data_IF_538523581829
#
_entry.id   IF_538523581829
#
_cell.length_a   1.000
_cell.length_b   1.000
_cell.length_c   1.000
_cell.angle_alpha   90.00
_cell.angle_beta   90.00
_cell.angle_gamma   90.00
#
_symmetry.space_group_name_H-M   'P 1'
#
loop_
_entity.id
_entity.type
_entity.pdbx_description
1 polymer ?
#
# COMPACT_ATOMS: atom_id res chain seq x y z
N UNK A 1 18.55 3.76 0.23
CA UNK A 1 17.97 4.86 0.29
C UNK A 1 17.06 4.87 1.42
N UNK A 2 16.60 6.07 2.36
CA UNK A 2 16.23 5.47 3.51
C UNK A 2 14.74 5.04 3.68
N UNK A 3 15.00 3.63 4.28
CA UNK A 3 13.43 2.83 4.44
C UNK A 3 12.75 3.65 6.06
N UNK A 4 11.70 4.12 5.60
CA UNK A 4 10.88 5.13 6.64
C UNK A 4 9.75 4.27 7.32
N UNK A 5 9.53 4.37 8.81
CA UNK A 5 8.41 3.30 9.30
C UNK A 5 7.62 4.54 9.82
N UNK A 6 5.96 4.44 8.57
CA UNK A 6 4.87 5.16 8.95
C UNK A 6 4.47 5.36 9.97
N UNK A 7 3.83 6.86 10.37
CA UNK A 7 2.62 6.53 11.75
C UNK A 7 1.20 6.51 11.00
N UNK A 8 0.72 5.47 11.28
CA UNK A 8 -0.77 4.99 11.15
C UNK A 8 -1.74 6.37 11.73
N UNK A 9 -2.51 6.86 11.00
CA UNK A 9 -3.29 7.89 11.72
C UNK A 9 -4.55 7.20 12.04
N UNK A 10 -5.29 6.70 11.08
CA UNK A 10 -6.35 6.40 10.67
C UNK A 10 -6.38 4.97 9.84
N UNK A 11 -7.68 3.52 9.89
CA UNK A 11 -7.80 2.49 9.18
C UNK A 11 -8.59 2.16 9.22
N UNK A 12 -10.08 1.91 8.19
CA UNK A 12 -10.78 1.10 7.94
C UNK A 12 -11.04 0.07 7.01
N UNK A 13 -11.74 -1.20 7.09
CA UNK A 13 -12.12 -1.86 6.10
C UNK A 13 -10.90 -2.88 6.24
N UNK A 14 -9.90 -3.52 5.42
CA UNK A 14 -9.52 -4.68 5.62
C UNK A 14 -8.29 -4.34 6.60
N UNK A 15 -7.72 -5.30 7.15
CA UNK A 15 -6.54 -5.08 7.91
C UNK A 15 -5.32 -5.67 7.57
N UNK A 16 -4.56 -4.64 7.00
CA UNK A 16 -3.27 -4.56 7.09
C UNK A 16 -2.55 -3.99 7.91
N UNK A 17 -0.97 -4.05 7.91
CA UNK A 17 -0.33 -3.29 8.74
C UNK A 17 0.86 -2.71 7.50
N UNK A 18 0.85 -1.37 7.53
CA UNK A 18 1.37 -0.45 6.54
C UNK A 18 2.90 -0.69 6.83
N UNK A 19 4.02 -1.49 7.11
CA UNK A 19 4.91 -1.62 7.61
C UNK A 19 5.96 -0.76 7.42
N UNK A 20 6.55 -0.71 5.83
CA UNK A 20 7.56 0.31 5.46
C UNK A 20 7.39 1.24 4.31
N UNK A 21 7.73 2.35 4.04
CA UNK A 21 7.95 3.49 2.86
C UNK A 21 9.47 3.56 2.13
N UNK A 22 9.35 3.22 1.30
CA UNK A 22 10.58 4.06 0.73
C UNK A 22 10.11 4.88 -0.30
N UNK A 23 10.63 5.98 -0.24
CA UNK A 23 10.88 7.29 -1.18
C UNK A 23 12.32 7.31 -2.23
N UNK A 24 11.96 7.15 -3.19
CA UNK A 24 12.88 7.38 -4.46
C UNK A 24 11.96 8.87 -5.33
N UNK A 25 12.65 9.56 -6.31
CA UNK A 25 12.67 10.72 -6.74
C UNK A 25 11.37 11.11 -7.60
N UNK A 26 11.11 9.39 -8.13
CA UNK A 26 9.55 9.91 -8.94
C UNK A 26 8.98 8.51 -8.21
N UNK A 27 8.84 7.82 -7.61
CA UNK A 27 8.30 6.64 -7.02
C UNK A 27 8.53 6.73 -5.13
N UNK A 28 6.92 6.03 -5.09
CA UNK A 28 6.88 5.45 -3.49
C UNK A 28 6.75 4.03 -3.37
N UNK A 29 6.99 3.72 -2.44
CA UNK A 29 7.00 1.98 -2.60
C UNK A 29 6.36 1.72 -1.19
N UNK A 30 4.96 1.31 -1.01
CA UNK A 30 4.66 0.99 0.62
C UNK A 30 4.74 -0.64 0.50
N UNK A 31 4.89 -1.00 1.59
CA UNK A 31 5.16 -2.81 1.77
C UNK A 31 4.00 -2.50 3.26
N UNK A 32 3.31 -4.17 2.85
CA UNK A 32 2.26 -3.56 3.94
C UNK A 32 2.41 -5.13 4.30
N UNK A 33 1.85 -5.66 5.55
CA UNK A 33 1.46 -6.92 5.78
C UNK A 33 0.15 -7.44 5.89
N UNK A 34 -0.82 -8.05 5.85
CA UNK A 34 -1.87 -8.70 5.40
C UNK A 34 -1.93 -9.70 6.48
N UNK A 35 -3.30 -9.20 7.28
CA UNK A 35 -3.50 -10.44 7.98
C UNK A 35 -4.53 -11.30 7.75
N UNK A 36 -5.33 -11.27 6.61
CA UNK A 36 -5.91 -11.73 5.94
C UNK A 36 -5.56 -12.14 4.68
N UNK A 37 -5.82 -13.96 4.30
CA UNK A 37 -5.68 -14.44 3.51
C UNK A 37 -6.78 -15.13 2.87
N UNK A 38 -7.26 -14.73 1.36
CA UNK A 38 -8.62 -15.39 0.92
C UNK A 38 -7.79 -16.45 -0.62
N UNK A 39 -8.44 -17.21 -0.59
CA UNK A 39 -8.46 -18.84 -1.60
C UNK A 39 -8.62 -17.52 -2.85
N UNK A 40 -7.35 -17.80 -3.89
CA UNK A 40 -7.34 -17.37 -5.40
C UNK A 40 -7.20 -18.56 -6.43
N UNK A 41 -7.94 -18.32 -7.69
CA UNK A 41 -7.48 -19.19 -8.52
C UNK A 41 -7.81 -20.89 -8.35
N UNK A 42 -7.87 -21.68 -9.49
CA UNK A 42 -8.27 -22.73 -9.57
C UNK A 42 -7.87 -24.17 -8.58
N UNK A 43 -6.58 -23.44 -8.01
CA UNK A 43 -5.79 -24.17 -7.08
C UNK A 43 -5.81 -23.99 -5.45
N UNK A 44 -6.59 -23.16 -4.80
CA UNK A 44 -6.56 -22.33 -3.67
C UNK A 44 -5.44 -21.89 -3.25
N UNK A 45 -4.87 -21.35 -4.04
CA UNK A 45 -3.79 -20.17 -3.74
C UNK A 45 -4.07 -19.11 -2.56
N UNK A 46 -3.53 -19.56 -1.29
CA UNK A 46 -3.95 -18.35 -0.50
C UNK A 46 -2.76 -17.00 -0.92
N UNK A 47 -3.75 -15.86 -0.99
CA UNK A 47 -3.43 -14.63 -1.03
C UNK A 47 -3.92 -13.44 -0.39
N UNK A 48 -2.97 -12.61 -0.09
CA UNK A 48 -3.59 -11.14 0.95
C UNK A 48 -4.79 -10.55 0.47
N UNK A 49 -5.88 -10.43 0.75
CA UNK A 49 -6.88 -9.91 0.68
C UNK A 49 -7.03 -8.63 -0.19
N UNK A 50 -5.63 -7.86 0.36
CA UNK A 50 -5.53 -6.73 -0.62
C UNK A 50 -4.51 -6.49 -2.03
N UNK A 51 -4.22 -7.77 -2.70
CA UNK A 51 -4.04 -7.83 -3.42
C UNK A 51 -5.39 -8.13 -4.79
N UNK A 52 -6.37 -8.46 -4.21
CA UNK A 52 -7.85 -8.24 -5.13
C UNK A 52 -8.14 -6.86 -5.25
N UNK A 53 -7.55 -5.67 -4.41
CA UNK A 53 -8.11 -4.32 -4.84
C UNK A 53 -7.68 -2.93 -5.56
N UNK A 54 -8.61 -2.44 -6.13
CA UNK A 54 -7.52 -1.46 -6.92
C UNK A 54 -7.34 -0.15 -5.99
N UNK A 55 -6.20 0.01 -5.79
CA UNK A 55 -5.46 0.84 -4.48
C UNK A 55 -5.18 2.40 -5.09
N UNK A 56 -5.50 3.07 -4.84
CA UNK A 56 -5.38 4.70 -5.32
C UNK A 56 -4.08 5.79 -4.09
N UNK A 57 -3.65 6.29 -4.34
CA UNK A 57 -2.87 6.85 -3.28
C UNK A 57 -2.95 8.62 -3.36
N UNK A 58 -3.18 8.96 -2.67
CA UNK A 58 -3.78 10.61 -2.61
C UNK A 58 -2.98 11.55 -1.45
N UNK A 59 -2.31 12.90 -1.90
CA UNK A 59 -1.89 13.49 -0.74
C UNK A 59 -2.99 14.13 -0.21
N UNK A 60 -2.57 15.23 0.63
CA UNK A 60 -3.13 16.53 1.38
C UNK A 60 -3.56 17.24 0.78
N UNK A 61 -3.43 17.82 -0.76
CA UNK A 61 -3.93 18.64 -1.66
C UNK A 61 -4.74 17.84 -2.37
N UNK A 62 -4.84 16.72 -2.70
CA UNK A 62 -5.79 15.84 -3.62
C UNK A 62 -5.27 15.18 -4.65
N UNK A 63 -3.85 15.69 -4.88
CA UNK A 63 -2.90 14.69 -6.01
C UNK A 63 -2.81 13.50 -6.23
N UNK A 64 -3.84 13.08 -6.80
CA UNK A 64 -3.42 11.31 -7.11
C UNK A 64 -1.77 10.52 -7.66
N UNK A 65 -1.91 9.95 -6.82
CA UNK A 65 -0.15 8.97 -7.54
C UNK A 65 -0.89 7.61 -8.51
N UNK A 66 -0.32 7.39 -9.18
CA UNK A 66 -0.56 6.05 -10.64
C UNK A 66 0.40 5.21 -9.63
N UNK A 67 -0.75 3.77 -9.68
CA UNK A 67 -0.14 2.58 -9.38
C UNK A 67 0.18 1.95 -10.44
N UNK A 68 1.79 1.70 -10.56
CA UNK A 68 2.68 1.03 -11.21
C UNK A 68 2.35 -0.76 -11.13
N UNK A 69 2.62 -0.97 -9.58
CA UNK A 69 3.46 -2.37 -9.89
C UNK A 69 2.43 -2.58 -8.10
N UNK A 70 1.44 -3.82 -7.97
CA UNK A 70 1.51 -4.69 -6.90
C UNK A 70 1.95 -6.16 -7.01
N UNK A 71 2.77 -6.51 -5.88
CA UNK A 71 2.93 -8.16 -5.78
C UNK A 71 2.82 -8.50 -4.46
N UNK A 72 2.60 -9.83 -4.07
CA UNK A 72 3.17 -10.56 -2.77
C UNK A 72 4.07 -11.52 -2.84
N UNK A 73 4.37 -11.89 -1.47
CA UNK A 73 5.27 -12.80 -1.43
C UNK A 73 4.18 -14.17 -1.00
N UNK A 74 5.20 -14.98 -1.44
CA UNK A 74 4.89 -16.48 -0.88
C UNK A 74 5.94 -17.56 0.29
N UNK A 75 5.02 -18.33 0.55
CA UNK A 75 5.93 -19.17 1.79
C UNK A 75 6.38 -18.69 3.13
N UNK A 76 7.82 -18.20 4.21
CA UNK A 76 7.48 -18.19 4.90
C UNK A 76 7.06 -16.65 4.75
N UNK A 77 7.22 -15.61 4.44
CA UNK A 77 6.88 -14.54 3.63
C UNK A 77 5.37 -13.70 3.24
N UNK A 78 4.18 -15.22 2.75
CA UNK A 78 3.01 -15.03 3.14
C UNK A 78 2.61 -14.09 3.75
N UNK A 79 1.32 -13.17 2.32
CA UNK A 79 0.82 -11.90 3.77
C UNK A 79 1.80 -10.55 3.34
N UNK A 80 3.03 -10.74 3.05
CA UNK A 80 3.64 -9.35 2.45
C UNK A 80 3.31 -8.47 1.32
N UNK A 81 2.74 -7.59 0.72
CA UNK A 81 2.65 -6.91 -0.07
C UNK A 81 3.63 -5.55 -0.24
N UNK A 82 3.67 -6.06 -1.93
CA UNK A 82 4.57 -4.09 -1.66
C UNK A 82 3.73 -3.55 -2.98
N UNK A 83 3.48 -2.35 -2.97
CA UNK A 83 2.82 -1.42 -3.85
C UNK A 83 3.28 -0.37 -4.05
N UNK A 84 3.88 0.04 -5.49
CA UNK A 84 4.96 1.04 -5.89
C UNK A 84 3.66 1.97 -6.55
N UNK A 85 3.95 3.73 -6.43
CA UNK A 85 3.28 4.40 -7.25
C UNK A 85 3.88 5.47 -7.58
N UNK A 86 3.73 6.01 -8.79
CA UNK A 86 4.25 6.78 -9.97
C UNK A 86 4.19 8.23 -9.02
N UNK A 87 4.49 9.09 -8.49
CA UNK A 87 4.68 10.21 -8.16
C UNK A 87 4.72 11.44 -9.26
N UNK A 88 3.75 12.18 -9.27
CA UNK A 88 3.55 13.27 -9.77
C UNK A 88 4.27 14.11 -9.45
N UNK A 89 5.08 15.65 -10.27
CA UNK A 89 6.06 16.48 -9.84
C UNK A 89 5.77 17.51 -8.72
N UNK A 90 4.09 17.30 -8.18
CA UNK A 90 3.53 17.96 -7.24
C UNK A 90 3.01 17.08 -6.27
N UNK A 91 3.12 15.87 -5.90
CA UNK A 91 2.54 15.14 -5.29
C UNK A 91 3.21 15.53 -3.87
N UNK A 92 2.67 15.70 -2.47
CA UNK A 92 3.05 16.06 -1.56
C UNK A 92 3.65 15.08 -0.21
N UNK A 93 4.68 14.57 -0.17
CA UNK A 93 4.78 13.45 0.84
C UNK A 93 5.37 14.52 2.13
N UNK A 94 5.38 14.96 2.31
CA UNK A 94 5.44 15.58 3.84
C UNK A 94 4.22 15.79 4.66
N UNK A 95 3.10 15.81 4.24
CA UNK A 95 1.78 16.02 4.11
C UNK A 95 1.28 14.76 4.67
N UNK A 96 -0.25 14.57 5.42
CA UNK A 96 -0.90 13.40 5.36
C UNK A 96 -0.98 12.44 3.30
N UNK A 97 -0.78 11.61 3.75
CA UNK A 97 -0.90 10.68 2.77
C UNK A 97 -2.45 9.40 2.73
N UNK A 98 -3.13 9.20 1.64
CA UNK A 98 -4.24 8.63 1.97
C UNK A 98 -4.09 7.35 1.09
N UNK A 99 -4.42 6.36 1.43
CA UNK A 99 -4.57 4.75 0.44
C UNK A 99 -5.62 4.45 0.75
N UNK A 100 -6.91 4.23 -0.79
CA UNK A 100 -7.73 4.09 -0.72
C UNK A 100 -8.39 2.70 -1.72
N UNK A 101 -9.01 2.00 -1.04
CA UNK A 101 -9.91 1.37 -2.36
C UNK A 101 -11.26 1.21 -1.94
N UNK A 102 -11.81 0.40 -2.24
CA UNK A 102 -13.50 0.12 -2.20
C UNK A 102 -13.49 -0.39 -0.95
N UNK A 103 -12.12 -1.34 -0.30
CA UNK A 103 -12.80 -2.06 0.85
C UNK A 103 -11.38 -1.50 1.86
N UNK A 104 -10.63 -0.40 1.61
CA UNK A 104 -9.60 -0.10 2.20
C UNK A 104 -9.51 1.91 2.32
N UNK A 105 -9.26 2.28 3.72
CA UNK A 105 -9.09 2.95 4.00
C UNK A 105 -7.93 3.56 5.08
N UNK A 106 -6.70 3.94 4.48
CA UNK A 106 -5.82 3.92 5.64
C UNK A 106 -5.01 5.48 5.16
N UNK A 107 -5.01 6.19 5.88
CA UNK A 107 -4.29 7.26 6.20
C UNK A 107 -3.09 7.64 6.89
N UNK A 108 -1.66 7.83 6.61
CA UNK A 108 -0.50 8.12 6.85
C UNK A 108 0.14 9.17 6.97
N UNK A 109 1.22 9.42 7.70
CA UNK A 109 2.37 10.20 7.37
C UNK A 109 3.90 9.47 7.80
N UNK A 110 5.06 9.85 6.96
CA UNK A 110 6.10 9.30 7.30
C UNK A 110 7.35 10.40 7.61
#
# INVERSE_FOLDING_TARGET
>A
MPVIVPTVKHQHGINVELQSVELLDSLILLRFRATELVESGAHGTLRPTVMNERITLEDSLGTQATQEQKSSDSGPFAGLVDVAFSLPPKFDTAGQMLLQSENLSLAFTI
#
